data_IF_564752043360
#
_entry.id   IF_564752043360
#
_cell.length_a   1.000
_cell.length_b   1.000
_cell.length_c   1.000
_cell.angle_alpha   90.00
_cell.angle_beta   90.00
_cell.angle_gamma   90.00
#
_symmetry.space_group_name_H-M   'P 1'
#
loop_
_entity.id
_entity.type
_entity.pdbx_description
1 polymer ?
#
# COMPACT_ATOMS: atom_id res chain seq x y z
N UNK A 1 -26.03 19.19 4.75
CA UNK A 1 -25.65 20.63 5.04
C UNK A 1 -24.63 20.48 6.10
N UNK A 2 -24.88 19.50 7.35
CA UNK A 2 -23.53 19.48 8.01
C UNK A 2 -22.24 18.40 7.55
N UNK A 3 -22.70 17.51 7.39
CA UNK A 3 -21.38 16.46 6.64
C UNK A 3 -21.02 16.46 5.50
N UNK A 4 -22.21 17.67 4.47
CA UNK A 4 -21.62 18.01 3.33
C UNK A 4 -20.73 19.73 3.30
N UNK A 5 -20.88 20.29 4.07
CA UNK A 5 -19.74 21.36 5.11
C UNK A 5 -18.76 20.10 5.26
N UNK A 6 -18.81 19.79 6.23
CA UNK A 6 -18.05 19.26 6.73
C UNK A 6 -16.57 18.55 5.93
N UNK A 7 -17.24 17.53 4.79
CA UNK A 7 -16.33 16.84 3.45
C UNK A 7 -16.01 17.91 2.67
N UNK A 8 -16.87 19.38 2.36
CA UNK A 8 -15.99 20.42 1.78
C UNK A 8 -14.68 21.00 2.40
N UNK A 9 -15.00 20.91 3.93
CA UNK A 9 -13.50 21.01 5.00
C UNK A 9 -12.80 20.58 4.19
N UNK A 10 -12.87 18.77 4.31
CA UNK A 10 -11.49 18.13 3.92
C UNK A 10 -10.81 18.16 2.72
N UNK A 11 -11.34 19.17 1.94
CA UNK A 11 -11.35 18.97 0.29
C UNK A 11 -10.45 20.70 0.50
N UNK A 12 -10.06 21.40 1.42
CA UNK A 12 -9.36 22.49 1.68
C UNK A 12 -7.75 22.05 2.28
N UNK A 13 -6.92 22.65 1.41
CA UNK A 13 -5.38 21.65 1.57
C UNK A 13 -4.91 22.94 2.58
N UNK A 14 -5.07 22.63 3.91
CA UNK A 14 -4.73 24.07 4.80
C UNK A 14 -4.19 22.81 5.97
N UNK A 15 -2.74 23.50 6.28
CA UNK A 15 -2.14 22.63 8.01
C UNK A 15 -2.74 22.83 9.20
N UNK A 16 -3.43 24.11 9.19
CA UNK A 16 -4.84 23.94 10.39
C UNK A 16 -5.72 23.06 10.44
N UNK A 17 -5.86 22.09 9.52
CA UNK A 17 -6.72 21.27 9.53
C UNK A 17 -6.54 19.82 9.17
N UNK A 18 -7.13 19.24 10.54
CA UNK A 18 -6.51 17.54 11.01
C UNK A 18 -7.90 17.15 10.13
N UNK A 19 -7.20 16.42 8.69
CA UNK A 19 -8.14 15.68 8.07
C UNK A 19 -8.46 14.48 8.40
N UNK A 20 -7.40 13.68 9.36
CA UNK A 20 -7.70 12.48 9.90
C UNK A 20 -8.95 12.57 10.90
N UNK A 21 -8.98 13.62 12.09
CA UNK A 21 -9.37 14.24 12.79
C UNK A 21 -10.94 14.11 12.28
N UNK A 22 -11.18 15.23 10.87
CA UNK A 22 -12.53 15.05 9.95
C UNK A 22 -12.71 13.80 9.43
N UNK A 23 -12.23 12.96 8.99
CA UNK A 23 -12.62 11.26 8.17
C UNK A 23 -13.10 10.94 9.60
N UNK A 24 -12.67 10.58 10.93
CA UNK A 24 -12.77 9.87 11.94
C UNK A 24 -14.61 10.54 12.34
N UNK A 25 -14.58 11.80 12.26
CA UNK A 25 -15.93 12.00 12.59
C UNK A 25 -16.56 11.91 11.57
N UNK A 26 -16.63 12.15 10.12
CA UNK A 26 -17.45 11.71 8.76
C UNK A 26 -17.74 10.16 9.26
N UNK A 27 -16.95 8.93 9.46
CA UNK A 27 -17.04 7.66 9.88
C UNK A 27 -18.25 7.57 10.72
N UNK A 28 -18.23 8.23 12.01
CA UNK A 28 -19.28 8.18 12.89
C UNK A 28 -20.78 8.46 12.59
N UNK A 29 -20.60 10.01 11.56
CA UNK A 29 -21.84 10.58 11.80
C UNK A 29 -22.83 10.20 9.80
N UNK A 30 -21.91 9.34 8.90
CA UNK A 30 -22.25 8.38 7.82
C UNK A 30 -23.22 7.61 8.23
N UNK A 31 -22.90 6.53 9.18
CA UNK A 31 -24.41 5.32 9.23
C UNK A 31 -25.32 5.69 9.94
N UNK A 32 -25.27 7.17 11.09
CA UNK A 32 -26.43 7.66 12.03
C UNK A 32 -27.29 8.16 10.52
N UNK A 33 -26.49 9.54 9.95
CA UNK A 33 -27.64 10.04 8.57
C UNK A 33 -28.33 8.56 7.47
N UNK A 34 -27.33 7.53 7.35
CA UNK A 34 -28.35 6.60 6.52
C UNK A 34 -28.74 6.14 7.34
N UNK A 35 -28.91 5.39 8.54
CA UNK A 35 -30.31 4.67 9.33
C UNK A 35 -31.79 5.25 9.58
N UNK A 36 -31.09 7.45 9.53
CA UNK A 36 -32.47 8.22 9.95
C UNK A 36 -32.85 8.67 8.16
N UNK A 37 -31.99 8.42 6.89
CA UNK A 37 -32.67 8.21 5.44
C UNK A 37 -33.46 6.74 5.53
N UNK A 38 -33.23 5.75 5.78
CA UNK A 38 -33.49 4.99 5.97
C UNK A 38 -34.75 4.86 6.52
N UNK A 39 -35.15 5.32 7.83
CA UNK A 39 -36.13 5.33 8.72
C UNK A 39 -37.55 6.34 7.92
N UNK A 40 -36.49 7.93 7.03
CA UNK A 40 -37.74 8.62 6.54
C UNK A 40 -38.25 7.82 5.18
N UNK A 41 -37.38 7.03 4.46
CA UNK A 41 -37.80 5.94 3.14
C UNK A 41 -38.81 5.13 4.15
N UNK A 42 -38.73 4.64 5.02
CA UNK A 42 -39.86 3.61 5.23
C UNK A 42 -40.70 3.97 5.41
N UNK A 43 -40.93 5.36 6.70
CA UNK A 43 -42.29 5.87 6.60
C UNK A 43 -43.04 6.61 5.83
N UNK A 44 -42.37 7.24 4.48
CA UNK A 44 -42.90 7.53 3.04
C UNK A 44 -43.29 6.22 2.52
N UNK A 45 -42.85 5.19 2.55
CA UNK A 45 -43.30 3.82 2.10
C UNK A 45 -44.40 3.51 2.59
N UNK A 46 -44.93 3.80 4.04
CA UNK A 46 -46.14 3.46 4.54
C UNK A 46 -47.04 4.16 4.45
N UNK A 47 -46.62 5.85 4.01
CA UNK A 47 -47.88 6.69 3.86
C UNK A 47 -48.81 6.12 2.14
N UNK A 48 -47.26 5.52 1.45
CA UNK A 48 -47.94 5.22 0.10
C UNK A 48 -48.49 3.95 0.49
N UNK A 49 -48.43 2.91 1.07
CA UNK A 49 -49.21 1.86 1.13
C UNK A 49 -50.35 2.17 1.78
N UNK A 50 -51.16 3.17 2.47
CA UNK A 50 -52.27 3.13 2.81
C UNK A 50 -53.33 3.61 1.68
N UNK A 51 -53.34 4.06 0.78
CA UNK A 51 -53.76 3.57 -0.63
C UNK A 51 -53.25 2.00 -1.04
N UNK A 52 -54.26 0.89 -1.82
CA UNK A 52 -53.54 -0.01 -1.95
C UNK A 52 -53.24 0.17 -3.73
N UNK A 53 -51.52 1.06 -3.93
CA UNK A 53 -50.76 1.07 -4.49
C UNK A 53 -50.26 -0.53 -4.32
N UNK A 54 -50.07 -1.19 -5.46
CA UNK A 54 -49.74 -2.80 -5.38
C UNK A 54 -48.16 -2.06 -5.10
N UNK A 55 -48.00 -3.32 -4.08
CA UNK A 55 -46.11 -3.39 -3.85
C UNK A 55 -45.19 -3.58 -5.06
N UNK A 56 -45.79 -4.08 -6.05
CA UNK A 56 -44.57 -3.51 -7.15
C UNK A 56 -43.77 -2.30 -7.68
N UNK A 57 -44.84 -1.63 -7.39
CA UNK A 57 -44.39 0.12 -7.75
C UNK A 57 -43.68 1.03 -6.65
N UNK A 58 -44.01 0.89 -5.34
CA UNK A 58 -43.33 0.92 -4.29
C UNK A 58 -41.62 0.39 -4.74
N UNK A 59 -41.52 -0.80 -5.16
CA UNK A 59 -40.11 -1.65 -5.18
C UNK A 59 -39.42 -0.63 -5.96
N UNK A 60 -39.91 -0.57 -7.03
CA UNK A 60 -39.51 0.63 -8.08
C UNK A 60 -39.04 1.46 -8.24
N UNK A 61 -39.59 2.51 -7.12
CA UNK A 61 -39.11 3.85 -7.13
C UNK A 61 -38.06 3.69 -6.15
N UNK A 62 -37.69 2.78 -4.84
CA UNK A 62 -36.81 2.10 -4.46
C UNK A 62 -35.42 2.02 -5.27
N UNK A 63 -35.58 0.82 -6.00
CA UNK A 63 -34.46 0.86 -7.32
C UNK A 63 -34.16 1.71 -7.94
N UNK A 64 -35.20 2.98 -8.14
CA UNK A 64 -35.05 3.60 -9.51
C UNK A 64 -34.06 5.10 -8.27
N UNK A 65 -34.49 4.84 -7.12
CA UNK A 65 -33.54 6.15 -6.19
C UNK A 65 -32.18 5.68 -6.03
N UNK A 66 -31.90 4.52 -5.87
CA UNK A 66 -30.44 3.68 -5.77
C UNK A 66 -29.85 3.65 -6.59
N UNK A 67 -30.53 3.82 -8.04
CA UNK A 67 -29.86 3.61 -9.23
C UNK A 67 -29.56 5.31 -9.79
N UNK A 68 -30.18 5.85 -9.68
CA UNK A 68 -29.84 7.51 -9.63
C UNK A 68 -28.98 7.82 -8.57
N UNK A 69 -28.88 7.44 -7.35
CA UNK A 69 -28.03 7.93 -6.20
C UNK A 69 -26.55 7.56 -6.78
N UNK A 70 -26.37 6.16 -7.46
CA UNK A 70 -25.03 5.38 -7.55
C UNK A 70 -25.05 5.93 -8.87
N UNK A 71 -25.88 6.46 -10.10
CA UNK A 71 -25.30 7.06 -11.14
C UNK A 71 -24.64 8.72 -11.04
N UNK A 72 -25.43 9.50 -10.08
CA UNK A 72 -25.18 10.78 -9.73
C UNK A 72 -23.46 10.74 -8.63
N UNK A 73 -23.52 9.84 -7.68
CA UNK A 73 -21.93 8.98 -7.28
C UNK A 73 -21.15 8.74 -8.00
N UNK A 74 -21.21 8.54 -9.21
CA UNK A 74 -20.18 8.10 -10.44
C UNK A 74 -19.30 9.26 -10.92
N UNK A 75 -19.50 10.56 -10.69
CA UNK A 75 -18.79 11.56 -10.52
C UNK A 75 -17.84 11.73 -9.41
N UNK A 76 -18.23 11.59 -8.35
CA UNK A 76 -17.64 11.36 -7.19
C UNK A 76 -17.00 10.19 -6.78
N UNK A 77 -17.47 9.19 -6.77
CA UNK A 77 -15.96 7.62 -7.11
C UNK A 77 -15.40 7.83 -8.02
N UNK A 78 -15.66 8.14 -9.33
CA UNK A 78 -14.75 7.89 -10.48
C UNK A 78 -13.77 9.74 -10.86
N UNK A 79 -13.72 10.36 -9.74
CA UNK A 79 -12.72 11.88 -9.74
C UNK A 79 -11.12 10.82 -10.18
N UNK A 80 -10.47 11.48 -11.79
CA UNK A 80 -9.42 11.46 -11.34
C UNK A 80 -8.25 11.43 -10.44
N UNK A 81 -8.11 10.32 -9.69
CA UNK A 81 -7.12 10.14 -8.71
C UNK A 81 -5.71 11.05 -9.30
N UNK A 82 -5.77 12.49 -7.61
CA UNK A 82 -4.33 13.09 -7.89
C UNK A 82 -3.60 12.51 -7.64
N UNK A 83 -2.03 12.75 -8.51
CA UNK A 83 -0.99 11.93 -9.01
C UNK A 83 -0.46 11.27 -7.13
N UNK A 84 -0.39 11.88 -6.09
CA UNK A 84 0.14 11.58 -4.69
C UNK A 84 -0.65 9.87 -4.48
N UNK A 85 -2.20 10.21 -5.05
CA UNK A 85 -2.86 8.93 -4.74
C UNK A 85 -2.73 8.10 -5.66
N UNK A 86 -2.21 7.96 -6.60
CA UNK A 86 -1.36 7.12 -7.44
C UNK A 86 -0.34 6.37 -6.73
N UNK A 87 0.71 7.38 -6.65
CA UNK A 87 2.17 7.09 -6.02
C UNK A 87 0.78 5.72 -4.44
N UNK A 88 0.63 6.88 -3.49
CA UNK A 88 0.51 5.38 -2.33
C UNK A 88 -0.45 4.25 -2.75
N UNK A 89 -1.13 4.59 -3.59
CA UNK A 89 -2.07 3.25 -4.47
C UNK A 89 -0.50 2.13 -4.75
N UNK A 90 0.31 2.75 -5.59
CA UNK A 90 1.31 1.82 -6.17
C UNK A 90 2.23 0.98 -5.24
N UNK A 91 2.66 2.36 -4.17
CA UNK A 91 3.16 1.10 -3.20
C UNK A 91 2.32 0.42 -2.29
N UNK A 92 1.09 0.64 -2.15
CA UNK A 92 0.18 -0.18 -1.53
C UNK A 92 0.18 -1.72 -2.17
N UNK A 93 -0.24 -1.49 -3.54
CA UNK A 93 0.01 -2.79 -4.49
C UNK A 93 1.08 -3.26 -4.62
N UNK A 94 1.97 -3.08 -4.42
CA UNK A 94 3.83 -3.57 -4.62
C UNK A 94 3.56 -4.34 -3.15
N UNK A 95 3.49 -3.94 -2.06
CA UNK A 95 3.03 -4.12 -0.72
C UNK A 95 2.74 -5.42 -0.76
N UNK A 96 1.25 -5.45 -0.95
CA UNK A 96 0.28 -6.62 -0.79
C UNK A 96 0.08 -7.87 -1.93
N UNK A 97 1.48 -7.27 -3.20
CA UNK A 97 1.95 -8.34 -3.92
C UNK A 97 2.83 -8.82 -3.94
N UNK A 98 3.95 -8.47 -2.83
CA UNK A 98 5.37 -8.71 -2.08
C UNK A 98 4.50 -9.74 -0.56
N UNK A 99 3.82 -9.24 -0.46
CA UNK A 99 3.04 -10.51 0.97
C UNK A 99 2.40 -11.25 0.21
N UNK A 100 1.71 -11.49 -0.34
CA UNK A 100 0.99 -12.77 -1.16
C UNK A 100 1.65 -13.74 -1.85
N UNK A 101 3.05 -13.25 -2.59
CA UNK A 101 3.97 -13.93 -3.03
C UNK A 101 5.10 -14.50 -2.14
N UNK A 102 5.41 -14.01 -0.99
CA UNK A 102 6.87 -14.38 -0.59
C UNK A 102 6.56 -14.83 1.21
N UNK A 103 7.26 -15.54 1.75
CA UNK A 103 7.35 -16.18 3.15
C UNK A 103 7.20 -14.56 3.68
N UNK A 104 6.61 -14.69 4.88
CA UNK A 104 6.80 -14.31 6.33
C UNK A 104 8.32 -14.66 6.70
N UNK A 105 9.30 -13.44 7.65
CA UNK A 105 10.18 -13.11 7.78
C UNK A 105 11.65 -13.93 6.69
N UNK A 106 11.28 -13.96 5.59
CA UNK A 106 12.43 -14.26 4.71
C UNK A 106 12.60 -13.29 3.77
N UNK A 107 12.26 -11.85 3.72
CA UNK A 107 12.60 -10.94 3.07
C UNK A 107 12.38 -9.69 3.66
N UNK A 108 13.42 -8.83 2.86
CA UNK A 108 13.24 -7.09 3.87
C UNK A 108 12.90 -6.03 2.50
N UNK A 109 12.18 -5.31 3.08
CA UNK A 109 11.81 -4.21 2.24
C UNK A 109 12.48 -2.52 2.36
N UNK A 110 13.14 -2.27 1.41
CA UNK A 110 14.12 -0.94 1.30
C UNK A 110 13.32 0.40 0.91
N UNK A 111 12.95 1.29 1.98
CA UNK A 111 12.26 2.02 1.46
C UNK A 111 12.30 3.02 2.78
N UNK A 112 11.29 4.62 2.24
CA UNK A 112 11.38 5.50 3.35
C UNK A 112 10.97 5.49 4.81
N UNK A 113 11.39 5.78 5.79
CA UNK A 113 11.14 5.61 6.82
C UNK A 113 9.47 5.79 7.37
N UNK A 114 8.33 6.65 6.13
CA UNK A 114 7.29 6.80 6.47
C UNK A 114 6.37 5.76 6.70
N UNK A 115 7.42 4.62 5.63
CA UNK A 115 6.31 3.30 5.38
C UNK A 115 6.97 2.02 6.05
N UNK A 116 7.78 2.57 6.95
CA UNK A 116 7.75 1.43 8.15
C UNK A 116 6.74 1.02 9.12
N UNK A 117 5.38 1.24 9.05
CA UNK A 117 4.19 0.60 9.73
C UNK A 117 3.54 -0.35 8.64
N UNK A 118 3.89 -0.25 7.50
CA UNK A 118 3.83 -0.92 6.63
C UNK A 118 4.65 -2.86 6.74
N UNK A 119 5.45 -2.62 7.56
CA UNK A 119 6.11 -3.87 7.72
C UNK A 119 5.59 -5.12 8.58
N UNK A 120 4.58 -4.47 9.78
CA UNK A 120 3.79 -5.05 10.22
C UNK A 120 4.00 -6.25 11.48
N UNK A 121 5.21 -6.58 11.47
CA UNK A 121 6.55 -7.69 11.95
C UNK A 121 6.61 -8.81 11.02
N UNK A 122 6.21 -9.03 9.88
CA UNK A 122 5.74 -9.85 9.17
C UNK A 122 6.97 -9.86 8.27
N UNK A 123 7.59 -8.78 7.74
CA UNK A 123 8.70 -9.12 7.00
C UNK A 123 10.28 -7.95 7.88
N UNK A 124 11.39 -7.62 7.20
CA UNK A 124 12.32 -7.12 7.85
C UNK A 124 12.24 -5.17 6.93
N UNK A 125 12.62 -4.37 7.68
CA UNK A 125 12.51 -2.91 7.21
C UNK A 125 14.35 -2.54 7.21
N UNK A 126 14.52 -1.89 6.35
CA UNK A 126 15.67 -1.55 5.79
C UNK A 126 15.61 0.39 5.09
N UNK A 127 15.97 1.08 6.01
CA UNK A 127 16.06 2.21 5.84
C UNK A 127 16.70 2.45 4.88
N UNK A 128 16.44 3.10 3.79
CA UNK A 128 17.68 3.85 3.41
C UNK A 128 19.27 4.16 3.61
N UNK A 129 19.23 4.85 4.56
CA UNK A 129 20.71 5.17 5.24
C UNK A 129 21.51 4.17 5.68
N UNK A 130 20.42 2.86 5.77
CA UNK A 130 21.55 1.47 6.70
C UNK A 130 21.78 0.85 4.96
N UNK A 131 20.87 0.34 4.16
CA UNK A 131 21.10 0.25 2.88
C UNK A 131 22.57 0.16 2.25
N UNK A 132 22.55 1.91 2.37
CA UNK A 132 23.43 2.84 1.76
C UNK A 132 24.79 2.99 2.20
N UNK A 133 24.66 2.34 3.77
CA UNK A 133 25.75 2.66 4.48
C UNK A 133 26.99 1.55 4.24
N UNK A 134 28.53 1.49 4.22
CA UNK A 134 29.56 1.01 3.79
C UNK A 134 29.34 -0.36 4.76
N UNK A 135 28.59 -0.55 6.07
CA UNK A 135 28.44 -1.94 6.91
C UNK A 135 27.71 -2.86 6.34
N UNK A 136 26.47 -2.40 5.15
CA UNK A 136 25.38 -3.05 4.65
C UNK A 136 26.65 -4.43 3.53
N UNK A 137 27.54 -3.76 2.75
CA UNK A 137 28.86 -3.98 1.98
C UNK A 137 29.13 -5.00 2.48
N UNK A 138 29.83 -4.78 3.93
CA UNK A 138 30.58 -5.67 4.13
C UNK A 138 29.87 -6.97 5.22
N UNK A 139 28.79 -6.32 5.47
CA UNK A 139 27.89 -7.90 5.61
C UNK A 139 27.47 -8.46 4.58
N UNK A 140 27.10 -8.29 3.22
CA UNK A 140 27.15 -8.68 2.13
C UNK A 140 27.87 -9.33 1.70
N UNK A 141 29.68 -9.14 1.71
CA UNK A 141 30.61 -9.69 0.95
C UNK A 141 30.95 -11.16 2.01
N UNK A 142 30.46 -10.72 3.87
CA UNK A 142 30.89 -12.13 4.71
C UNK A 142 29.76 -12.81 4.19
N UNK A 143 28.09 -12.06 4.34
CA UNK A 143 27.22 -13.62 4.04
C UNK A 143 27.62 -14.56 3.04
N UNK A 144 28.06 -13.57 1.58
CA UNK A 144 28.56 -14.41 0.29
C UNK A 144 29.31 -15.53 0.02
N UNK A 145 30.60 -14.78 1.05
CA UNK A 145 31.81 -16.17 1.01
C UNK A 145 31.14 -17.53 2.26
N UNK A 146 30.17 -17.20 3.24
CA UNK A 146 29.84 -18.16 3.56
C UNK A 146 28.43 -18.98 3.03
N UNK A 147 27.77 -18.33 2.64
CA UNK A 147 26.36 -18.56 2.56
C UNK A 147 25.90 -20.34 2.27
N UNK A 148 27.09 -21.19 2.03
CA UNK A 148 27.33 -22.41 2.22
C UNK A 148 27.81 -23.04 3.76
N UNK A 149 27.94 -22.27 4.31
CA UNK A 149 29.11 -22.73 5.41
C UNK A 149 27.78 -22.37 6.88
N UNK A 150 26.25 -23.37 7.23
CA UNK A 150 25.64 -23.01 8.23
C UNK A 150 25.84 -22.80 9.33
N UNK A 151 27.13 -23.76 9.90
CA UNK A 151 27.35 -23.46 11.42
C UNK A 151 28.11 -22.22 11.40
N UNK A 152 28.73 -21.41 10.09
CA UNK A 152 29.27 -20.08 10.64
C UNK A 152 28.39 -19.16 11.01
N UNK A 153 27.15 -19.27 10.08
CA UNK A 153 26.04 -18.56 10.12
C UNK A 153 25.29 -18.60 11.28
N UNK A 154 25.41 -19.82 11.83
CA UNK A 154 24.18 -19.86 13.05
C UNK A 154 25.19 -19.36 14.38
N UNK A 155 26.44 -19.54 14.10
CA UNK A 155 27.28 -18.71 15.28
C UNK A 155 27.72 -16.57 15.44
N UNK A 156 27.45 -16.88 14.04
CA UNK A 156 27.43 -15.38 13.61
C UNK A 156 26.14 -14.92 12.67
N UNK A 157 25.16 -14.69 13.62
CA UNK A 157 23.62 -14.12 12.70
C UNK A 157 23.36 -12.72 12.18
N UNK A 158 24.55 -11.83 12.66
CA UNK A 158 24.97 -10.47 12.40
C UNK A 158 24.91 -10.50 11.11
N UNK A 159 25.53 -11.38 10.47
CA UNK A 159 25.50 -11.27 8.77
C UNK A 159 24.65 -12.38 8.40
N UNK A 160 23.39 -12.30 8.69
CA UNK A 160 22.40 -13.13 8.22
C UNK A 160 21.70 -12.28 7.30
N UNK A 161 21.81 -12.33 6.30
CA UNK A 161 20.69 -11.36 5.10
C UNK A 161 19.48 -12.15 5.15
N UNK A 162 18.57 -11.52 4.52
CA UNK A 162 16.99 -11.58 4.21
C UNK A 162 17.41 -12.35 2.68
N UNK A 163 16.69 -13.26 2.54
CA UNK A 163 16.60 -14.51 1.12
C UNK A 163 16.48 -13.08 0.04
N UNK A 164 15.74 -12.34 0.26
CA UNK A 164 15.26 -11.62 -0.62
C UNK A 164 15.03 -10.09 -0.55
N UNK A 165 15.51 -9.26 -0.95
CA UNK A 165 15.50 -7.35 -0.66
C UNK A 165 14.81 -6.53 -1.94
N UNK A 166 13.88 -6.13 -1.47
CA UNK A 166 12.76 -5.54 -2.18
C UNK A 166 13.26 -3.70 -1.90
N UNK A 167 13.82 -3.20 -3.32
CA UNK A 167 14.29 -1.81 -3.00
C UNK A 167 13.67 -1.09 -3.75
N UNK A 168 12.43 -0.15 -2.86
CA UNK A 168 11.67 0.98 -3.90
C UNK A 168 12.90 2.33 -4.28
N UNK A 169 12.12 2.15 -5.60
CA UNK A 169 12.83 3.92 -6.68
C UNK A 169 11.96 4.70 -6.76
N UNK A 170 12.02 5.75 -6.45
CA UNK A 170 10.98 6.62 -6.66
C UNK A 170 11.27 7.53 -8.27
N UNK A 171 10.67 7.53 -8.80
CA UNK A 171 10.79 8.50 -10.67
C UNK A 171 10.28 10.15 -9.91
N UNK A 172 10.71 11.28 -8.66
CA UNK A 172 10.38 12.11 -8.82
C UNK A 172 11.63 12.98 -8.39
N UNK A 173 11.59 14.25 -9.50
CA UNK A 173 13.04 14.41 -9.20
C UNK A 173 13.56 14.97 -7.68
N UNK A 174 13.07 15.02 -6.66
CA UNK A 174 13.61 15.23 -5.31
C UNK A 174 14.31 13.94 -5.02
N UNK A 175 14.51 13.02 -5.58
CA UNK A 175 15.17 11.78 -4.97
C UNK A 175 16.18 11.16 -6.17
N UNK A 176 16.63 12.52 -7.07
CA UNK A 176 17.25 11.76 -8.28
C UNK A 176 19.25 12.05 -7.81
N UNK A 177 19.36 12.37 -6.56
CA UNK A 177 20.55 11.60 -5.59
C UNK A 177 20.42 10.43 -5.25
N UNK A 178 19.26 9.92 -4.49
CA UNK A 178 18.99 8.90 -4.38
C UNK A 178 19.01 7.79 -4.99
N UNK A 179 18.41 8.23 -5.83
CA UNK A 179 18.48 7.41 -7.26
C UNK A 179 20.00 6.57 -7.70
N UNK A 180 20.65 7.83 -7.30
CA UNK A 180 21.92 7.33 -7.94
C UNK A 180 23.07 6.63 -7.01
N UNK A 181 22.40 6.96 -5.74
CA UNK A 181 23.24 6.22 -4.86
C UNK A 181 22.94 4.95 -4.88
N UNK A 182 21.97 4.66 -5.29
CA UNK A 182 20.84 3.12 -5.18
C UNK A 182 21.33 2.60 -6.50
N UNK A 183 21.50 3.06 -7.60
CA UNK A 183 22.23 2.70 -9.06
C UNK A 183 23.59 2.01 -8.45
N UNK A 184 24.38 2.86 -8.38
CA UNK A 184 25.79 2.54 -7.55
C UNK A 184 26.09 1.39 -7.10
N UNK A 185 24.65 1.44 -5.76
CA UNK A 185 24.59 0.38 -5.16
C UNK A 185 24.36 -1.06 -5.92
N UNK A 186 23.74 -0.89 -6.39
CA UNK A 186 23.10 -2.18 -7.62
C UNK A 186 24.19 -2.62 -9.02
N UNK A 187 24.87 -1.57 -8.85
CA UNK A 187 26.26 -1.84 -9.70
C UNK A 187 27.42 -2.44 -9.27
N UNK A 188 27.60 -2.24 -7.85
CA UNK A 188 28.18 -2.61 -6.90
C UNK A 188 27.69 -4.31 -6.67
N UNK A 189 26.69 -4.07 -6.20
CA UNK A 189 25.99 -5.89 -5.68
C UNK A 189 25.85 -6.21 -6.94
N UNK A 190 25.88 -6.18 -8.27
CA UNK A 190 25.93 -7.07 -9.70
C UNK A 190 27.16 -7.49 -9.70
N UNK A 191 28.25 -6.58 -9.05
CA UNK A 191 29.32 -7.25 -9.56
C UNK A 191 30.03 -8.36 -8.52
N UNK A 192 29.27 -8.26 -7.91
CA UNK A 192 29.41 -9.48 -6.98
C UNK A 192 28.36 -10.45 -6.77
N UNK A 193 28.21 -10.65 -8.32
CA UNK A 193 27.16 -11.84 -8.88
C UNK A 193 25.46 -11.73 -7.61
N UNK A 194 25.04 -11.22 -7.64
CA UNK A 194 23.75 -10.86 -7.00
C UNK A 194 22.68 -10.23 -8.29
N UNK A 195 22.21 -11.65 -8.37
CA UNK A 195 21.29 -11.25 -9.10
C UNK A 195 19.99 -10.02 -8.60
N UNK A 196 19.93 -8.95 -9.90
CA UNK A 196 18.64 -7.76 -9.43
C UNK A 196 17.74 -8.24 -10.71
N UNK A 197 16.48 -7.96 -10.08
CA UNK A 197 15.04 -8.07 -11.06
C UNK A 197 14.37 -7.03 -10.45
N UNK A 198 14.17 -6.86 -11.83
CA UNK A 198 12.76 -5.07 -11.54
C UNK A 198 11.34 -6.27 -11.53
N UNK A 199 10.17 -5.84 -10.58
CA UNK A 199 9.82 -6.57 -10.20
C UNK A 199 8.33 -5.64 -10.35
N UNK A 200 8.13 -4.30 -10.73
CA UNK A 200 7.28 -2.98 -10.85
C UNK A 200 7.82 -2.11 -11.53
N UNK A 201 6.97 -1.51 -12.28
CA UNK A 201 7.76 -0.21 -13.07
C UNK A 201 6.20 0.42 -13.55
N UNK A 202 6.03 1.61 -13.21
CA UNK A 202 5.26 2.71 -13.05
C UNK A 202 5.94 4.23 -13.43
N UNK A 203 5.51 5.14 -13.97
CA UNK A 203 5.76 6.46 -14.12
C UNK A 203 6.59 7.07 -12.93
N UNK A 204 6.16 7.01 -11.59
CA UNK A 204 6.44 7.31 -10.38
C UNK A 204 7.03 6.21 -9.55
N UNK A 205 7.05 4.94 -9.88
CA UNK A 205 7.57 4.37 -8.69
C UNK A 205 8.38 3.44 -9.48
N UNK A 206 9.10 2.32 -9.27
CA UNK A 206 10.53 1.26 -9.70
C UNK A 206 10.43 0.44 -8.69
N UNK A 207 10.28 -0.62 -8.68
CA UNK A 207 10.75 -1.65 -7.28
C UNK A 207 11.67 -3.01 -8.34
N UNK A 208 12.75 -2.81 -7.77
CA UNK A 208 13.84 -4.23 -7.36
C UNK A 208 14.01 -5.22 -6.65
N UNK A 209 14.26 -6.13 -6.75
CA UNK A 209 14.02 -7.74 -5.90
C UNK A 209 16.11 -7.70 -6.03
N UNK A 210 16.90 -7.83 -5.18
CA UNK A 210 17.63 -8.24 -5.15
C UNK A 210 17.92 -9.86 -3.98
N UNK A 211 18.30 -11.03 -5.04
CA UNK A 211 18.24 -12.35 -4.97
C UNK A 211 19.16 -12.42 -3.79
N UNK A 212 19.19 -12.82 -2.83
CA UNK A 212 20.52 -13.03 -2.23
C UNK A 212 20.45 -14.83 -1.47
N UNK A 213 19.30 -15.37 -1.74
CA UNK A 213 19.35 -16.85 -1.77
C UNK A 213 17.96 -17.34 -2.23
N UNK A 214 18.24 -18.10 -3.59
CA UNK A 214 17.53 -18.00 -4.78
C UNK A 214 16.05 -19.42 -4.29
N UNK A 215 15.00 -19.81 -5.36
CA UNK A 215 14.07 -20.03 -4.15
C UNK A 215 13.66 -20.50 -2.85
N UNK A 216 14.28 -19.49 -1.90
CA UNK A 216 14.57 -20.00 -0.54
C UNK A 216 13.76 -18.56 0.20
N UNK A 217 12.74 -17.80 -0.58
CA UNK A 217 11.81 -16.74 -0.32
C UNK A 217 10.72 -16.57 -0.62
N UNK A 218 10.38 -16.80 -2.26
CA UNK A 218 9.02 -16.84 -3.05
C UNK A 218 8.30 -18.06 -2.81
N UNK A 219 6.93 -18.46 -2.49
CA UNK A 219 6.00 -19.10 -1.85
C UNK A 219 5.88 -20.31 -3.13
N UNK A 220 5.97 -19.82 -4.46
CA UNK A 220 5.75 -20.84 -5.72
C UNK A 220 6.77 -21.51 -5.59
N UNK A 221 7.75 -21.24 -5.12
CA UNK A 221 9.24 -21.99 -5.08
C UNK A 221 9.26 -23.18 -4.02
N UNK A 222 8.29 -22.96 -3.37
CA UNK A 222 8.20 -24.45 -2.19
C UNK A 222 7.17 -25.29 -2.34
N UNK A 223 6.46 -25.11 -3.18
CA UNK A 223 5.54 -25.68 -3.25
C UNK A 223 5.05 -27.04 -4.68
N UNK A 224 6.44 -27.09 -5.20
CA UNK A 224 6.94 -28.28 -6.07
C UNK A 224 8.42 -28.78 -5.90
#
# INVERSE_FOLDING_TARGET
>A
MFVTAIYLLTQIDNKWIDNDLLLKVLSVFIPILMGINIAIVLDFIKIFSKNRYPIYQGGSVILFSVFILAYLQKSVLFLPMNETNKLHQNILSVNEMILRNYLDRTYAVVNKDEYFNLSSGRRYFIPYKDFLAAHYMKVDYIYAKNIKRNKFLFKHPEFILPSSIFVFKYNNPEYKELNVQILDRFRRLKLRERKIKKIFDSNQLEVYEIINKPFSSQISNMVF
#
